data_IF_652443674894
#
_entry.id   IF_652443674894
#
_cell.length_a   1.000
_cell.length_b   1.000
_cell.length_c   1.000
_cell.angle_alpha   90.00
_cell.angle_beta   90.00
_cell.angle_gamma   90.00
#
_symmetry.space_group_name_H-M   'P 1'
#
loop_
_entity.id
_entity.type
_entity.pdbx_description
1 polymer ?
#
# COMPACT_ATOMS: atom_id res chain seq x y z
N UNK A 1 -21.28 1.28 3.51
CA UNK A 1 -19.89 1.08 4.61
C UNK A 1 -19.09 -0.46 3.83
N UNK A 2 -17.93 0.06 3.15
CA UNK A 2 -17.41 -0.92 2.81
C UNK A 2 -16.51 -2.15 3.29
N UNK A 3 -16.25 -2.95 2.24
CA UNK A 3 -15.81 -4.54 3.39
C UNK A 3 -14.65 -4.19 3.67
N UNK A 4 -13.73 -3.83 2.78
CA UNK A 4 -12.46 -4.00 3.11
C UNK A 4 -11.64 -3.17 2.17
N UNK A 5 -10.26 -2.24 3.09
CA UNK A 5 -9.32 -1.44 2.59
C UNK A 5 -8.49 -1.90 2.04
N UNK A 6 -8.29 -1.39 0.96
CA UNK A 6 -6.44 -1.98 0.34
C UNK A 6 -5.34 -1.16 -0.04
N UNK A 7 -4.85 -1.29 1.26
CA UNK A 7 -3.55 -0.63 1.97
C UNK A 7 -2.39 -0.92 0.78
N UNK A 8 -1.75 -0.13 -0.34
CA UNK A 8 -0.78 -0.01 -0.97
C UNK A 8 -0.39 0.88 -1.56
N UNK A 9 1.04 0.56 -1.97
CA UNK A 9 2.52 1.71 -2.43
C UNK A 9 1.80 2.10 -3.38
N UNK A 10 2.10 3.88 -3.51
CA UNK A 10 1.41 5.02 -4.23
C UNK A 10 2.32 4.28 -5.53
N UNK A 11 3.46 3.69 -5.78
CA UNK A 11 4.05 3.55 -6.93
C UNK A 11 2.56 2.12 -7.97
N UNK A 12 2.04 1.67 -7.17
CA UNK A 12 1.07 0.78 -7.90
C UNK A 12 -0.57 1.57 -8.22
N UNK A 13 -0.68 2.78 -7.99
CA UNK A 13 -1.98 3.42 -8.23
C UNK A 13 -1.46 3.53 -9.59
N UNK A 14 -2.86 3.13 -10.39
CA UNK A 14 -3.78 3.43 -11.96
C UNK A 14 -2.64 2.27 -12.96
N UNK A 15 -2.33 1.15 -12.49
CA UNK A 15 -1.23 -0.07 -12.68
C UNK A 15 -2.09 -0.71 -13.28
N UNK A 16 -1.98 -1.56 -13.99
CA UNK A 16 -2.81 -2.76 -14.49
C UNK A 16 -2.46 -3.93 -13.11
N UNK A 17 -1.46 -3.77 -12.51
CA UNK A 17 -0.96 -4.77 -11.10
C UNK A 17 -1.88 -4.03 -10.30
N UNK A 18 -2.34 -2.96 -9.91
CA UNK A 18 -3.44 -2.30 -8.74
C UNK A 18 -4.73 -3.11 -8.99
N UNK A 19 -4.74 -2.98 -10.65
CA UNK A 19 -6.32 -3.81 -10.91
C UNK A 19 -5.89 -5.05 -10.87
N UNK A 20 -5.08 -5.87 -10.86
CA UNK A 20 -4.73 -7.23 -11.10
C UNK A 20 -4.87 -7.50 -9.44
N UNK A 21 -4.03 -7.18 -8.64
CA UNK A 21 -4.71 -7.02 -7.07
C UNK A 21 -6.08 -7.06 -6.92
N UNK A 22 -6.68 -6.25 -6.70
CA UNK A 22 -7.83 -5.87 -6.53
C UNK A 22 -8.92 -7.19 -7.34
N UNK A 23 -8.90 -7.73 -8.52
CA UNK A 23 -9.46 -8.83 -8.70
C UNK A 23 -9.07 -9.98 -8.32
N UNK A 24 -8.05 -10.52 -7.86
CA UNK A 24 -7.27 -11.34 -6.66
C UNK A 24 -7.91 -10.97 -5.12
N UNK A 25 -8.09 -9.94 -4.74
CA UNK A 25 -8.84 -9.65 -3.35
C UNK A 25 -10.03 -9.89 -3.33
N UNK A 26 -10.84 -9.42 -4.22
CA UNK A 26 -12.46 -9.52 -4.62
C UNK A 26 -12.78 -11.09 -5.00
N UNK A 27 -11.71 -12.07 -5.69
CA UNK A 27 -12.31 -13.78 -5.55
C UNK A 27 -11.78 -14.13 -4.53
N UNK A 28 -11.01 -14.00 -3.73
CA UNK A 28 -10.10 -14.53 -2.72
C UNK A 28 -11.15 -14.61 -1.17
N UNK A 29 -11.44 -13.24 -1.10
CA UNK A 29 -11.60 -12.10 0.16
C UNK A 29 -13.61 -11.75 0.31
N UNK A 30 -14.42 -11.94 -0.85
CA UNK A 30 -15.10 -10.81 -1.27
C UNK A 30 -16.27 -11.47 -2.52
N UNK A 31 -15.96 -12.91 -2.56
CA UNK A 31 -16.77 -13.80 -3.39
C UNK A 31 -16.77 -13.11 -4.93
N UNK A 32 -16.26 -12.27 -5.23
CA UNK A 32 -16.31 -12.13 -6.36
C UNK A 32 -16.67 -10.22 -6.67
N UNK A 33 -17.17 -9.20 -5.26
CA UNK A 33 -17.46 -8.35 -5.28
C UNK A 33 -16.42 -7.50 -5.15
N UNK A 34 -15.54 -6.62 -6.55
CA UNK A 34 -14.39 -5.81 -6.28
C UNK A 34 -14.61 -4.32 -5.88
N UNK A 35 -16.19 -4.15 -6.24
CA UNK A 35 -16.60 -2.63 -5.77
C UNK A 35 -16.76 -2.72 -4.05
N UNK A 36 -16.53 -3.64 -3.21
CA UNK A 36 -16.77 -3.88 -2.02
C UNK A 36 -15.53 -3.28 -1.26
N UNK A 37 -14.51 -3.24 -2.14
CA UNK A 37 -12.77 -2.74 -2.45
C UNK A 37 -13.13 -1.08 -2.04
N UNK A 38 -12.51 -0.65 -1.20
CA UNK A 38 -11.92 0.92 -0.56
C UNK A 38 -10.49 1.10 -1.23
N UNK A 39 -10.04 1.32 -1.98
CA UNK A 39 -9.00 1.77 -2.74
C UNK A 39 -8.69 3.39 -2.35
N UNK A 40 -7.10 3.34 -1.68
CA UNK A 40 -6.94 5.01 -1.54
C UNK A 40 -7.19 6.11 -2.55
N UNK A 41 -6.88 5.23 -4.52
CA UNK A 41 -6.35 5.92 -5.05
C UNK A 41 -7.77 5.97 -6.29
N UNK A 42 -8.75 5.85 -5.41
CA UNK A 42 -10.14 6.43 -5.94
C UNK A 42 -9.90 7.79 -6.10
N UNK A 43 -11.07 8.33 -7.15
CA UNK A 43 -11.43 9.78 -7.48
C UNK A 43 -12.14 10.77 -6.13
N UNK A 44 -13.02 9.90 -5.40
CA UNK A 44 -13.64 10.34 -4.57
C UNK A 44 -12.40 10.71 -3.70
N UNK A 45 -11.54 9.59 -3.44
CA UNK A 45 -10.34 10.46 -2.12
C UNK A 45 -9.29 11.66 -2.50
N UNK A 46 -9.13 11.78 -3.84
CA UNK A 46 -8.44 12.96 -4.24
C UNK A 46 -9.49 13.91 -4.30
N UNK A 47 -10.88 14.25 -4.25
CA UNK A 47 -11.26 15.21 -4.10
C UNK A 47 -11.87 15.29 -2.54
N UNK A 48 -12.12 14.26 -1.95
CA UNK A 48 -11.87 14.55 -0.37
C UNK A 48 -10.52 14.62 0.27
N UNK A 49 -9.63 14.50 -0.01
CA UNK A 49 -8.52 14.98 0.33
C UNK A 49 -8.28 16.76 -0.30
N UNK A 50 -8.63 17.34 -1.19
CA UNK A 50 -8.54 18.41 -1.73
C UNK A 50 -9.46 19.41 -0.62
N UNK A 51 -10.57 19.04 -0.34
CA UNK A 51 -11.68 19.88 0.29
C UNK A 51 -11.05 19.30 2.04
N UNK A 52 -10.99 18.36 2.25
CA UNK A 52 -9.42 18.22 3.36
C UNK A 52 -8.68 19.35 3.86
N UNK A 53 -7.63 19.47 3.00
CA UNK A 53 -6.75 20.43 2.96
C UNK A 53 -6.80 21.93 2.90
N UNK A 54 -8.17 21.61 2.49
CA UNK A 54 -9.01 23.85 2.22
C UNK A 54 -9.36 24.07 3.69
N UNK A 55 -10.03 22.93 4.64
CA UNK A 55 -10.36 23.31 6.07
C UNK A 55 -9.19 23.31 6.94
N UNK A 56 -8.28 22.19 6.91
CA UNK A 56 -7.87 22.69 8.08
C UNK A 56 -6.48 23.66 7.70
N UNK A 57 -6.44 24.61 8.40
CA UNK A 57 -4.98 26.27 8.77
C UNK A 57 -4.27 25.11 9.28
N UNK A 58 -4.61 23.94 10.31
CA UNK A 58 -3.83 24.47 11.76
C UNK A 58 -2.61 23.16 12.11
N UNK A 59 -1.53 23.91 10.90
CA UNK A 59 -0.43 22.84 10.95
C UNK A 59 0.06 21.94 10.77
N UNK A 60 0.98 21.16 9.69
CA UNK A 60 1.96 20.44 9.95
C UNK A 60 1.13 19.11 9.11
N UNK A 61 1.96 18.46 8.27
CA UNK A 61 1.73 17.32 7.02
C UNK A 61 0.63 16.41 7.13
N UNK A 62 -0.36 17.00 8.00
CA UNK A 62 -1.74 16.08 8.25
C UNK A 62 -2.85 15.68 6.41
N UNK A 63 -2.49 15.79 5.46
CA UNK A 63 -2.42 15.10 4.43
C UNK A 63 -3.18 13.16 4.99
N UNK A 64 -2.12 12.57 5.67
CA UNK A 64 -2.64 11.06 5.43
C UNK A 64 -3.91 11.29 6.83
N UNK A 65 -3.89 12.57 7.42
CA UNK A 65 -5.04 12.43 8.62
C UNK A 65 -6.18 12.05 8.07
N UNK A 66 -6.51 12.52 6.73
CA UNK A 66 -7.85 12.71 6.00
C UNK A 66 -8.27 10.94 5.97
N UNK A 67 -7.20 9.95 6.03
CA UNK A 67 -7.24 8.52 5.81
C UNK A 67 -7.90 7.95 7.20
N UNK A 68 -7.09 8.42 8.07
CA UNK A 68 -7.43 7.99 9.30
C UNK A 68 -8.60 8.27 9.82
N UNK A 69 -8.90 9.58 9.03
CA UNK A 69 -10.13 10.06 10.12
C UNK A 69 -11.29 10.14 9.50
N UNK A 70 -11.30 9.51 8.17
CA UNK A 70 -12.17 9.60 7.25
C UNK A 70 -12.60 8.23 6.61
N UNK A 71 -11.61 7.69 6.03
CA UNK A 71 -12.02 6.52 5.40
C UNK A 71 -11.69 5.25 6.29
N UNK A 72 -10.68 4.81 6.64
CA UNK A 72 -10.35 3.89 7.50
C UNK A 72 -11.78 3.54 8.41
N UNK A 73 -11.82 4.39 9.23
CA UNK A 73 -13.33 4.00 10.45
C UNK A 73 -14.33 3.16 9.15
N UNK A 74 -14.62 3.59 8.05
CA UNK A 74 -15.33 3.00 7.15
C UNK A 74 -15.44 1.90 6.78
N UNK A 75 -14.21 1.44 6.73
CA UNK A 75 -13.58 0.10 6.10
C UNK A 75 -13.91 -1.39 7.52
N UNK A 76 -14.22 -2.32 7.33
CA UNK A 76 -14.26 -3.12 8.08
C UNK A 76 -13.24 -4.27 8.76
N UNK A 77 -12.59 -4.19 7.21
CA UNK A 77 -10.93 -5.12 7.27
C UNK A 77 -10.19 -4.31 6.73
N UNK A 78 -8.12 -4.45 6.33
CA UNK A 78 -8.02 -4.03 5.42
C UNK A 78 -6.84 -5.57 5.15
N UNK A 79 -6.54 -5.32 3.51
CA UNK A 79 -5.38 -5.99 2.92
C UNK A 79 -4.45 -5.07 2.65
N UNK A 80 -3.03 -5.34 3.17
CA UNK A 80 -1.74 -4.77 2.29
C UNK A 80 -0.76 -5.12 1.46
N UNK A 81 -0.92 -4.57 0.75
CA UNK A 81 0.28 -4.66 -0.76
C UNK A 81 1.91 -4.75 0.49
N UNK A 82 3.07 -5.31 0.48
CA UNK A 82 4.11 -4.60 0.38
C UNK A 82 4.74 -4.28 -0.47
N UNK A 83 6.18 -3.97 -0.07
CA UNK A 83 6.95 -4.33 -1.32
C UNK A 83 7.76 -5.65 -1.66
N UNK A 84 8.06 -5.97 -2.99
CA UNK A 84 8.06 -7.31 -3.31
C UNK A 84 9.60 -7.88 -2.53
N UNK A 85 10.48 -7.06 -1.74
CA UNK A 85 11.04 -8.18 -0.32
C UNK A 85 9.97 -7.78 1.12
N UNK A 86 9.09 -7.95 0.51
CA UNK A 86 7.68 -8.37 1.91
C UNK A 86 8.03 -7.18 3.34
N UNK A 87 8.89 -5.93 3.34
CA UNK A 87 8.42 -4.79 3.77
C UNK A 87 7.52 -3.67 3.05
N UNK A 88 7.39 -3.21 4.09
CA UNK A 88 5.64 -1.95 4.41
C UNK A 88 6.74 -0.65 4.03
N UNK A 89 5.90 0.01 3.33
CA UNK A 89 6.30 1.70 3.25
C UNK A 89 5.18 1.82 4.66
N UNK A 90 6.10 3.33 5.00
CA UNK A 90 5.26 3.68 6.45
C UNK A 90 3.81 4.44 6.20
N UNK A 91 3.15 4.76 5.19
CA UNK A 91 1.81 4.92 4.87
C UNK A 91 0.89 3.76 5.14
N UNK A 92 1.45 2.71 4.38
CA UNK A 92 1.04 1.44 4.01
C UNK A 92 1.36 0.58 6.04
N UNK A 93 2.15 0.95 6.22
CA UNK A 93 2.50 -0.12 7.59
C UNK A 93 1.25 1.09 8.52
N UNK A 94 1.23 2.24 8.22
CA UNK A 94 0.33 2.67 9.51
C UNK A 94 -1.04 2.69 9.58
N UNK A 95 -1.41 2.18 8.25
CA UNK A 95 -2.74 1.84 7.84
C UNK A 95 -3.13 0.33 8.39
N UNK A 96 -1.91 -0.68 8.42
CA UNK A 96 -2.50 -1.37 8.58
C UNK A 96 -2.52 -1.55 10.37
N UNK A 97 -1.45 -0.80 10.79
CA UNK A 97 -1.26 -1.05 12.21
C UNK A 97 -2.58 -0.13 13.00
N UNK A 98 -3.67 1.48 12.27
CA UNK A 98 -5.14 1.69 12.41
C UNK A 98 -5.71 -0.04 12.95
N UNK A 99 -5.94 -0.92 12.07
CA UNK A 99 -6.95 -1.70 11.95
C UNK A 99 -6.09 -2.87 12.87
N UNK A 100 -5.03 -3.10 13.63
CA UNK A 100 -4.26 -4.24 14.53
C UNK A 100 -4.36 -3.85 15.90
N UNK A 101 -4.40 -2.55 15.92
CA UNK A 101 -4.54 -1.95 17.35
C UNK A 101 -5.87 -1.90 18.07
N UNK A 102 -6.64 -2.39 16.64
CA UNK A 102 -8.58 -2.38 16.78
C UNK A 102 -8.99 -3.76 17.04
N UNK A 103 -7.97 -4.66 16.71
CA UNK A 103 -8.48 -6.06 16.84
C UNK A 103 -8.72 -6.71 15.58
N UNK A 104 -8.86 -5.53 14.52
CA UNK A 104 -9.58 -6.07 13.11
C UNK A 104 -8.29 -6.74 12.43
N UNK A 105 -9.23 -7.82 11.68
CA UNK A 105 -8.15 -8.47 10.84
C UNK A 105 -7.28 -7.91 9.53
N UNK A 106 -5.86 -8.35 9.54
CA UNK A 106 -4.85 -7.36 8.35
C UNK A 106 -4.90 -8.64 7.86
N UNK A 107 -4.89 -8.89 6.08
CA UNK A 107 -4.65 -9.40 5.52
C UNK A 107 -3.03 -8.49 4.65
N UNK A 108 -2.70 -10.23 3.96
CA UNK A 108 -1.03 -9.46 2.87
C UNK A 108 -1.60 -10.22 1.35
N UNK A 109 -1.09 -9.33 0.95
CA UNK A 109 -0.52 -10.11 -0.37
C UNK A 109 0.89 -10.01 -0.54
N UNK A 110 1.49 -11.21 -0.74
CA UNK A 110 2.60 -11.33 -0.86
C UNK A 110 2.84 -12.37 -2.37
N UNK A 111 4.04 -12.18 -2.72
CA UNK A 111 5.12 -13.38 -3.69
C UNK A 111 4.79 -14.26 -3.23
N UNK A 112 4.74 -15.44 -4.08
CA UNK A 112 4.60 -16.84 -4.03
C UNK A 112 5.87 -17.47 -3.77
N UNK A 113 6.82 -16.67 -4.14
CA UNK A 113 7.76 -16.93 -4.72
C UNK A 113 8.66 -15.79 -4.62
N UNK A 114 10.48 -16.16 -3.94
CA UNK A 114 11.28 -14.53 -4.34
C UNK A 114 11.27 -14.04 -5.23
N UNK A 115 11.72 -14.69 -6.75
CA UNK A 115 11.67 -13.72 -7.90
C UNK A 115 10.70 -12.74 -8.70
N UNK A 116 10.30 -12.16 -8.47
CA UNK A 116 9.29 -11.47 -8.94
C UNK A 116 10.35 -10.48 -9.89
N UNK A 117 9.78 -10.99 -11.53
CA UNK A 117 10.16 -9.84 -12.11
C UNK A 117 9.14 -9.69 -13.02
N UNK A 118 9.14 -8.27 -14.15
CA UNK A 118 8.40 -7.36 -14.65
C UNK A 118 7.48 -8.78 -15.66
N UNK A 119 7.92 -9.70 -15.75
CA UNK A 119 7.43 -11.10 -17.07
C UNK A 119 6.68 -11.62 -16.02
N UNK A 120 6.95 -11.84 -14.53
CA UNK A 120 5.98 -12.50 -13.61
C UNK A 120 4.55 -11.57 -13.34
N UNK A 121 5.00 -10.24 -13.16
CA UNK A 121 4.05 -9.02 -12.92
C UNK A 121 3.42 -8.84 -14.06
N UNK A 122 3.61 -9.16 -15.33
CA UNK A 122 2.71 -9.41 -16.67
C UNK A 122 1.61 -10.72 -16.78
N UNK A 123 2.39 -11.74 -16.16
CA UNK A 123 1.34 -12.83 -15.87
C UNK A 123 0.67 -12.78 -15.36
N UNK A 124 1.05 -12.31 -14.17
CA UNK A 124 -0.06 -11.86 -13.17
C UNK A 124 -1.25 -10.74 -13.49
N UNK A 125 -0.87 -10.36 -14.13
CA UNK A 125 -1.83 -8.71 -14.90
C UNK A 125 -2.77 -9.35 -15.70
N UNK A 126 -2.54 -10.85 -16.20
CA UNK A 126 -3.03 -11.13 -17.59
C UNK A 126 -4.42 -12.53 -16.94
N UNK A 127 -3.69 -13.11 -15.78
CA UNK A 127 -4.55 -14.35 -14.90
C UNK A 127 -4.47 -14.17 -13.61
N UNK A 128 -4.79 -13.20 -12.93
CA UNK A 128 -4.33 -12.28 -11.50
C UNK A 128 -5.22 -14.22 -10.25
N UNK A 129 -6.05 -14.99 -11.21
CA UNK A 129 -6.62 -15.51 -10.06
C UNK A 129 -6.05 -16.87 -10.28
N UNK A 130 -5.45 -17.41 -11.16
CA UNK A 130 -5.11 -18.71 -11.49
C UNK A 130 -3.34 -18.58 -11.25
N UNK A 131 -3.14 -17.60 -11.76
CA UNK A 131 -1.38 -17.48 -11.65
C UNK A 131 -0.90 -17.79 -9.75
N UNK A 132 -0.45 -18.80 -9.74
CA UNK A 132 0.58 -19.36 -8.75
C UNK A 132 1.79 -17.87 -8.33
N UNK A 133 1.65 -17.03 -8.29
CA UNK A 133 2.63 -16.08 -8.40
C UNK A 133 2.43 -14.82 -7.19
N UNK A 134 1.53 -14.47 -6.59
CA UNK A 134 0.53 -14.04 -5.18
C UNK A 134 -0.12 -14.60 -4.53
N UNK A 135 -0.41 -14.48 -3.33
CA UNK A 135 -1.11 -15.46 -2.43
C UNK A 135 -1.82 -13.88 -1.35
N UNK A 136 -2.37 -14.32 -0.66
CA UNK A 136 -3.19 -13.78 0.18
C UNK A 136 -2.93 -14.65 1.78
N UNK A 137 -2.56 -13.78 2.62
CA UNK A 137 -2.58 -14.53 4.08
C UNK A 137 -3.63 -13.82 5.07
N UNK A 138 -3.52 -13.95 6.15
CA UNK A 138 -3.41 -13.22 7.28
C UNK A 138 -2.08 -12.91 7.53
N UNK A 139 -2.00 -11.76 8.22
CA UNK A 139 -0.89 -11.06 9.14
C UNK A 139 -0.77 -11.65 10.16
N UNK A 140 0.84 -12.30 10.47
CA UNK A 140 0.80 -13.12 11.42
C UNK A 140 1.32 -12.10 13.06
N UNK A 141 1.38 -13.17 13.87
CA UNK A 141 1.01 -12.26 15.32
C UNK A 141 3.13 -11.91 15.39
N UNK A 142 4.07 -12.15 15.05
CA UNK A 142 5.46 -11.85 14.95
C UNK A 142 5.11 -10.61 14.09
N UNK A 143 4.75 -10.88 13.18
CA UNK A 143 4.22 -9.27 12.18
C UNK A 143 3.44 -8.10 12.39
N UNK A 144 2.74 -8.50 13.28
CA UNK A 144 1.58 -7.80 14.51
C UNK A 144 3.06 -7.15 15.31
N UNK A 145 3.75 -7.78 16.05
CA UNK A 145 4.72 -7.04 16.78
C UNK A 145 5.67 -6.10 16.43
N UNK A 146 6.39 -6.34 15.08
CA UNK A 146 7.46 -5.23 14.48
C UNK A 146 6.00 -4.32 13.98
N UNK A 147 4.88 -4.55 13.33
CA UNK A 147 4.44 -3.37 12.51
C UNK A 147 3.80 -2.89 14.20
N UNK A 148 3.59 -2.97 15.19
CA UNK A 148 3.17 -1.75 16.29
C UNK A 148 4.48 -0.72 17.09
N UNK A 149 5.74 -1.86 16.77
CA UNK A 149 6.57 -0.87 16.88
C UNK A 149 7.57 -0.37 15.45
N UNK A 150 6.79 -0.32 14.40
CA UNK A 150 7.70 0.45 13.79
C UNK A 150 9.46 -0.32 13.14
N UNK A 151 9.40 -1.82 13.61
CA UNK A 151 10.64 -2.47 13.93
C UNK A 151 10.87 -2.64 12.07
N UNK A 152 12.28 -1.92 12.08
CA UNK A 152 12.88 -1.84 10.45
C UNK A 152 12.86 -2.67 9.69
N UNK A 153 13.03 -4.11 10.65
CA UNK A 153 12.76 -5.72 10.04
C UNK A 153 11.37 -5.46 8.77
N UNK A 154 10.35 -4.84 9.19
CA UNK A 154 9.18 -5.18 8.47
C UNK A 154 8.74 -3.39 7.97
N UNK A 155 9.21 -2.46 8.64
CA UNK A 155 8.58 -0.84 8.24
C UNK A 155 9.70 -0.67 7.64
N UNK A 156 9.49 0.11 6.46
CA UNK A 156 10.84 0.86 5.53
C UNK A 156 10.80 2.11 6.59
N UNK A 157 11.51 3.23 6.87
CA UNK A 157 11.79 4.22 7.46
C UNK A 157 11.21 5.34 6.43
N UNK A 158 10.79 6.29 6.83
CA UNK A 158 10.24 7.65 6.04
C UNK A 158 11.10 7.68 4.74
N UNK A 159 12.48 7.90 5.40
CA UNK A 159 13.35 8.06 3.85
C UNK A 159 12.97 7.31 3.01
N UNK A 160 13.60 6.10 3.57
CA UNK A 160 13.42 4.64 2.19
C UNK A 160 12.03 4.82 1.71
N UNK A 161 11.03 4.83 2.60
CA UNK A 161 9.96 5.10 1.83
C UNK A 161 9.26 5.84 0.52
N UNK A 162 10.12 7.36 0.72
CA UNK A 162 10.34 8.10 -0.17
C UNK A 162 10.91 7.93 -1.46
N UNK A 163 12.00 6.96 -1.37
CA UNK A 163 13.11 6.75 -2.06
C UNK A 163 12.83 5.18 -2.98
N UNK A 164 11.83 4.46 -2.30
CA UNK A 164 11.49 3.30 -2.29
C UNK A 164 10.11 3.68 -4.12
N UNK A 165 9.38 4.75 -3.41
CA UNK A 165 7.95 5.12 -4.55
C UNK A 165 8.75 5.91 -5.53
N UNK A 166 9.72 6.94 -5.15
CA UNK A 166 10.19 8.34 -6.32
C UNK A 166 11.43 7.81 -6.56
N UNK A 167 11.46 7.78 -8.11
CA UNK A 167 12.71 8.28 -8.76
C UNK A 167 13.55 9.66 -8.40
N UNK A 168 12.08 10.39 -8.50
CA UNK A 168 12.89 11.96 -8.18
C UNK A 168 11.38 12.03 -7.71
N UNK A 169 11.78 12.61 -6.17
CA UNK A 169 10.52 12.97 -5.21
C UNK A 169 9.55 14.00 -5.51
N UNK A 170 8.35 13.25 -6.01
CA UNK A 170 7.15 13.98 -6.49
C UNK A 170 6.63 14.33 -7.33
N UNK A 171 8.21 13.54 -8.59
CA UNK A 171 7.91 14.15 -9.81
C UNK A 171 7.97 12.73 -10.71
N UNK A 172 8.93 11.84 -10.53
CA UNK A 172 8.62 10.67 -11.55
C UNK A 172 8.08 9.71 -10.03
N UNK A 173 7.24 8.86 -10.43
CA UNK A 173 7.41 7.66 -9.64
C UNK A 173 8.12 6.56 -10.09
N UNK A 174 8.90 5.34 -9.04
CA UNK A 174 9.62 4.21 -9.26
C UNK A 174 8.38 2.85 -9.90
N UNK A 175 9.41 2.33 -10.85
CA UNK A 175 8.46 1.39 -11.59
C UNK A 175 8.29 0.82 -9.78
N UNK A 176 7.11 -0.87 -9.53
CA UNK A 176 7.12 -1.18 -7.71
C UNK A 176 8.14 -2.11 -8.51
N UNK A 177 8.36 -3.22 -9.11
CA UNK A 177 9.64 -4.59 -9.42
C UNK A 177 10.59 -3.81 -9.05
N UNK A 178 10.56 -2.40 -9.19
CA UNK A 178 12.03 -1.42 -8.75
C UNK A 178 12.27 -0.98 -7.52
N UNK A 179 11.02 -1.38 -6.76
CA UNK A 179 10.88 -0.41 -5.13
C UNK A 179 11.94 -1.44 -4.45
N UNK A 180 12.13 -2.25 -4.47
CA UNK A 180 12.96 -2.96 -3.40
C UNK A 180 14.45 -2.98 -3.55
N UNK A 181 14.22 -2.73 -4.50
CA UNK A 181 15.95 -2.59 -5.19
C UNK A 181 17.08 -1.66 -4.86
N UNK A 182 16.23 -0.37 -3.81
CA UNK A 182 16.72 0.56 -3.81
C UNK A 182 17.14 0.90 -2.30
N UNK A 183 18.37 1.38 -1.35
CA UNK A 183 18.41 1.35 -0.27
C UNK A 183 18.86 2.64 0.32
N UNK A 184 19.01 3.50 1.21
CA UNK A 184 19.72 4.72 1.98
C UNK A 184 21.40 3.97 2.07
N UNK A 185 22.09 5.67 1.51
CA UNK A 185 21.53 6.83 1.56
C UNK A 185 20.50 7.76 0.79
N UNK A 186 20.23 8.50 0.56
CA UNK A 186 18.99 9.04 -0.43
C UNK A 186 20.53 10.08 -1.49
N UNK A 187 20.16 9.61 -2.74
CA UNK A 187 21.07 9.40 -3.86
C UNK A 187 20.79 11.17 -4.01
N UNK A 188 22.08 12.26 -4.92
CA UNK A 188 21.78 13.38 -5.27
C UNK A 188 21.13 13.26 -6.40
N UNK A 189 20.13 14.82 -5.55
CA UNK A 189 19.02 15.56 -6.91
C UNK A 189 17.91 14.24 -7.15
N UNK A 190 18.04 13.66 -5.86
CA UNK A 190 16.54 12.94 -5.56
C UNK A 190 15.18 13.78 -4.86
N UNK A 191 16.05 15.00 -4.34
CA UNK A 191 14.72 15.84 -3.97
C UNK A 191 15.12 17.40 -5.00
N UNK A 192 14.29 17.54 -5.85
CA UNK A 192 14.32 18.97 -6.79
C UNK A 192 14.66 20.21 -5.88
N UNK A 193 15.70 20.90 -6.47
CA UNK A 193 15.72 21.69 -6.63
C UNK A 193 14.93 22.88 -6.05
N UNK A 194 14.12 24.08 -5.42
CA UNK A 194 12.92 24.68 -5.83
C UNK A 194 13.42 25.83 -6.41
#
# INVERSE_FOLDING_TARGET
MKELYFAHPVNTYNTAFETACEILIAHYLLGGKRDAIENPNQLHHQEGYRAWKKGDTSHSHRGMSYFFDMVLPNCNNCIALPYLDERFGLGVAGEMKFYVVRGIRVWIIEPAKKDVTDAVIAEFVEDPVHTEYFTIRPIHDWEIEYLIYNDTYLVVPHEETRLRTWVVYNKVIRPYTEAHLVELPIPDGFYPKE
#
